data_IF_260983609891
#
_entry.id   IF_260983609891
#
_cell.length_a   1.000
_cell.length_b   1.000
_cell.length_c   1.000
_cell.angle_alpha   90.00
_cell.angle_beta   90.00
_cell.angle_gamma   90.00
#
_symmetry.space_group_name_H-M   'P 1'
#
loop_
_entity.id
_entity.type
_entity.pdbx_description
1 polymer ?
#
# COMPACT_ATOMS: atom_id res chain seq x y z
N UNK A 1 53.62 -2.96 -46.50
CA UNK A 1 53.85 -4.06 -46.53
C UNK A 1 54.36 -4.92 -44.84
N UNK A 2 53.09 -5.31 -44.34
CA UNK A 2 53.29 -6.64 -43.48
C UNK A 2 52.07 -7.34 -43.68
N UNK A 3 52.04 -8.35 -43.38
CA UNK A 3 50.88 -9.54 -43.86
C UNK A 3 50.73 -10.57 -42.71
N UNK A 4 49.45 -10.60 -42.41
CA UNK A 4 48.64 -11.35 -41.33
C UNK A 4 48.83 -12.79 -41.44
N UNK A 5 48.78 -13.59 -40.44
CA UNK A 5 49.03 -15.02 -41.04
C UNK A 5 47.93 -15.42 -40.49
N UNK A 6 47.31 -16.72 -41.39
CA UNK A 6 45.44 -17.25 -41.81
C UNK A 6 45.55 -17.88 -40.61
N UNK A 7 43.94 -17.85 -40.40
CA UNK A 7 43.30 -18.58 -39.21
C UNK A 7 43.05 -20.57 -40.14
N UNK A 8 43.23 -21.52 -38.97
CA UNK A 8 43.13 -22.67 -39.45
C UNK A 8 41.89 -23.11 -39.36
N UNK A 9 41.66 -24.40 -40.42
CA UNK A 9 40.14 -24.59 -40.51
C UNK A 9 39.69 -25.59 -39.54
N UNK A 10 38.52 -26.17 -38.87
CA UNK A 10 38.49 -27.08 -38.06
C UNK A 10 37.62 -28.80 -38.78
N UNK A 11 38.23 -29.07 -39.32
CA UNK A 11 38.01 -30.21 -39.88
C UNK A 11 39.27 -31.59 -39.69
N UNK A 12 39.53 -31.43 -38.34
CA UNK A 12 40.64 -33.27 -38.02
C UNK A 12 40.87 -33.17 -36.73
N UNK A 13 39.79 -34.47 -36.25
CA UNK A 13 39.60 -35.10 -34.80
C UNK A 13 39.55 -36.17 -35.06
N UNK A 14 40.62 -37.46 -34.94
CA UNK A 14 40.33 -38.78 -35.36
C UNK A 14 39.32 -38.98 -33.95
N UNK A 15 38.47 -40.24 -34.36
CA UNK A 15 37.82 -40.99 -33.59
C UNK A 15 38.29 -42.25 -32.84
N UNK A 16 38.20 -41.82 -31.81
CA UNK A 16 38.92 -43.09 -30.73
C UNK A 16 37.60 -44.26 -30.53
N UNK A 17 37.62 -45.32 -30.54
CA UNK A 17 37.22 -46.78 -30.45
C UNK A 17 36.70 -46.91 -29.36
N UNK A 18 35.47 -47.45 -28.76
CA UNK A 18 36.01 -48.48 -27.21
C UNK A 18 36.59 -50.20 -27.69
N UNK A 19 37.23 -49.86 -26.25
CA UNK A 19 37.76 -51.87 -25.98
C UNK A 19 36.86 -52.71 -24.88
N UNK A 20 36.56 -53.34 -25.59
CA UNK A 20 35.40 -54.08 -24.57
C UNK A 20 35.88 -54.86 -23.55
N UNK A 21 35.07 -55.56 -22.47
CA UNK A 21 35.13 -56.38 -21.71
C UNK A 21 36.47 -56.95 -20.66
N UNK A 22 36.38 -57.16 -19.49
CA UNK A 22 36.48 -58.34 -18.91
C UNK A 22 35.21 -58.22 -17.85
N UNK A 23 34.13 -59.43 -17.63
CA UNK A 23 33.15 -59.68 -16.62
C UNK A 23 34.05 -60.46 -15.88
N UNK A 24 33.96 -60.27 -14.22
CA UNK A 24 34.61 -61.29 -13.45
C UNK A 24 33.45 -60.50 -12.05
N UNK A 25 32.93 -61.65 -11.42
CA UNK A 25 32.17 -61.98 -10.80
C UNK A 25 32.95 -61.82 -9.23
N UNK A 26 32.29 -60.83 -8.36
CA UNK A 26 32.79 -61.13 -7.12
C UNK A 26 31.36 -60.62 -6.32
N UNK A 27 31.23 -61.80 -5.28
CA UNK A 27 30.04 -61.86 -4.59
C UNK A 27 29.31 -61.24 -3.58
N UNK A 28 27.82 -60.48 -3.66
CA UNK A 28 26.66 -60.02 -2.95
C UNK A 28 27.34 -59.62 -1.70
N UNK A 29 27.33 -58.86 -0.91
CA UNK A 29 27.35 -58.18 0.54
C UNK A 29 26.71 -56.93 0.65
N UNK A 30 25.06 -57.52 0.66
CA UNK A 30 24.42 -56.60 1.54
C UNK A 30 25.35 -55.64 2.67
N UNK A 31 24.45 -54.21 2.07
CA UNK A 31 25.05 -53.01 3.08
C UNK A 31 23.98 -53.31 3.69
N UNK A 32 24.26 -52.88 5.37
CA UNK A 32 23.35 -52.60 6.43
C UNK A 32 22.55 -51.71 6.59
N UNK A 33 21.53 -52.19 6.98
CA UNK A 33 20.45 -51.12 7.18
C UNK A 33 20.23 -50.06 7.24
N UNK A 34 20.20 -49.13 6.16
CA UNK A 34 19.72 -47.66 6.96
C UNK A 34 18.74 -47.54 8.44
N UNK A 35 19.00 -47.25 9.43
CA UNK A 35 18.74 -46.75 10.39
C UNK A 35 17.92 -45.40 10.44
N UNK A 36 16.25 -45.43 9.33
CA UNK A 36 15.30 -44.53 9.81
C UNK A 36 16.02 -43.41 10.84
N UNK A 37 16.56 -42.30 10.14
CA UNK A 37 16.57 -40.47 11.05
C UNK A 37 15.03 -40.49 10.91
N UNK A 38 14.60 -40.79 11.13
CA UNK A 38 13.21 -40.04 11.38
C UNK A 38 13.45 -38.61 11.57
N UNK A 39 12.33 -37.85 11.08
CA UNK A 39 12.25 -36.36 10.87
C UNK A 39 12.29 -35.93 12.52
N UNK A 40 12.87 -35.74 13.18
CA UNK A 40 12.91 -35.28 14.88
C UNK A 40 14.42 -34.69 14.98
N UNK A 41 14.61 -33.64 14.26
CA UNK A 41 15.63 -33.19 14.78
C UNK A 41 15.96 -31.59 14.11
N UNK A 42 15.15 -30.79 13.64
CA UNK A 42 15.12 -29.96 13.01
C UNK A 42 14.47 -28.39 14.07
N UNK A 43 14.44 -29.11 14.99
CA UNK A 43 13.42 -28.08 15.83
C UNK A 43 14.43 -27.61 17.06
N UNK A 44 15.77 -27.79 17.14
CA UNK A 44 16.94 -27.50 17.95
C UNK A 44 17.88 -25.97 17.87
N UNK A 45 17.39 -25.59 16.99
CA UNK A 45 18.51 -24.42 17.17
C UNK A 45 17.14 -22.98 16.24
N UNK A 46 16.16 -23.19 16.58
CA UNK A 46 15.28 -21.81 16.37
C UNK A 46 16.25 -20.66 18.33
N UNK A 47 17.13 -20.80 18.55
CA UNK A 47 17.47 -19.51 18.94
C UNK A 47 16.72 -18.37 18.74
N UNK A 48 15.63 -18.16 19.91
CA UNK A 48 14.97 -16.65 19.82
C UNK A 48 16.10 -15.46 19.70
N UNK A 49 16.42 -14.85 18.78
CA UNK A 49 17.38 -13.97 19.30
C UNK A 49 17.53 -13.31 20.40
N UNK A 50 18.29 -12.83 21.24
CA UNK A 50 18.47 -12.43 22.72
C UNK A 50 17.62 -11.31 22.59
N UNK A 51 16.69 -10.79 23.64
CA UNK A 51 16.13 -9.78 23.94
C UNK A 51 16.78 -8.97 23.73
N UNK A 52 17.20 -7.90 22.92
CA UNK A 52 18.10 -6.90 23.42
C UNK A 52 17.79 -5.79 24.42
N UNK A 53 16.39 -5.69 24.29
CA UNK A 53 15.62 -4.68 25.09
C UNK A 53 16.95 -4.62 26.55
N UNK A 54 17.10 -3.44 27.26
CA UNK A 54 18.01 -3.48 28.33
C UNK A 54 19.24 -3.62 28.10
N UNK A 55 19.62 -3.86 27.55
CA UNK A 55 21.35 -3.97 26.88
C UNK A 55 21.68 -2.45 26.54
N UNK A 56 22.79 -1.94 26.91
CA UNK A 56 23.62 -0.68 26.25
C UNK A 56 24.70 -1.33 25.81
N UNK A 57 25.21 -0.87 24.95
CA UNK A 57 26.08 -0.68 24.00
C UNK A 57 27.16 0.71 23.29
N UNK A 58 28.12 0.81 23.70
CA UNK A 58 28.54 2.41 23.49
C UNK A 58 28.02 3.13 24.55
N UNK A 59 27.28 4.46 23.45
CA UNK A 59 26.41 5.71 24.13
C UNK A 59 25.33 5.22 24.45
N UNK A 60 24.41 4.08 24.56
CA UNK A 60 23.11 3.74 24.08
C UNK A 60 22.71 2.69 24.56
N UNK A 61 21.23 2.95 25.14
CA UNK A 61 20.66 2.12 26.57
C UNK A 61 19.58 1.53 25.30
N UNK A 62 19.07 0.06 25.24
CA UNK A 62 18.15 -0.16 24.07
C UNK A 62 16.81 0.00 25.39
N UNK A 63 15.62 0.47 25.30
CA UNK A 63 14.53 0.42 25.81
C UNK A 63 13.33 0.02 24.70
N UNK A 64 13.22 -0.13 24.07
CA UNK A 64 12.26 -0.63 23.94
C UNK A 64 12.31 -1.11 22.09
N UNK A 65 11.72 -2.29 21.92
CA UNK A 65 11.42 -2.35 20.28
C UNK A 65 10.61 -2.02 19.65
N UNK A 66 10.47 -1.07 18.75
CA UNK A 66 9.69 0.03 18.53
C UNK A 66 9.03 -0.63 16.63
N UNK A 67 10.26 -1.30 16.46
CA UNK A 67 9.83 -1.88 15.03
C UNK A 67 10.38 -3.38 14.47
N UNK A 68 10.31 -3.94 13.42
CA UNK A 68 10.90 -5.10 12.66
C UNK A 68 10.18 -4.94 11.60
N UNK A 69 11.51 -5.38 10.50
CA UNK A 69 11.39 -5.40 9.42
C UNK A 69 12.45 -6.13 8.62
N UNK A 70 12.49 -6.38 7.25
CA UNK A 70 13.31 -6.94 6.26
C UNK A 70 14.66 -6.38 6.64
N UNK A 71 15.44 -5.50 6.75
CA UNK A 71 16.58 -4.87 7.19
C UNK A 71 16.62 -4.46 8.72
N UNK A 72 16.33 -5.20 9.68
CA UNK A 72 16.66 -4.83 10.87
C UNK A 72 15.51 -5.04 11.71
N UNK A 73 16.01 -4.18 12.85
CA UNK A 73 15.41 -3.79 13.72
C UNK A 73 15.20 -2.72 14.60
N UNK A 74 14.47 -1.74 14.70
CA UNK A 74 14.14 -0.29 15.22
C UNK A 74 14.18 -0.46 17.00
N UNK A 75 14.68 0.14 17.65
CA UNK A 75 14.76 0.22 18.77
C UNK A 75 15.11 1.68 19.25
N UNK A 76 13.65 2.35 20.23
CA UNK A 76 13.64 3.17 21.45
C UNK A 76 15.10 3.42 22.16
N UNK A 77 16.01 4.07 22.10
CA UNK A 77 16.93 3.96 23.06
C UNK A 77 17.22 5.35 23.63
N UNK A 78 17.93 5.27 24.96
CA UNK A 78 18.60 6.45 25.47
C UNK A 78 19.83 6.87 25.02
N UNK A 79 20.69 7.53 24.75
CA UNK A 79 21.66 7.63 24.49
C UNK A 79 22.15 8.75 25.79
N UNK A 80 23.15 8.25 26.26
CA UNK A 80 23.45 8.35 27.72
C UNK A 80 24.15 9.38 27.73
N UNK A 81 25.48 10.09 27.24
CA UNK A 81 26.25 10.94 27.34
C UNK A 81 25.21 12.40 27.22
N UNK A 82 23.95 11.95 26.21
CA UNK A 82 23.58 13.67 26.11
C UNK A 82 22.28 13.73 26.79
N UNK A 83 22.08 12.52 27.49
CA UNK A 83 20.43 12.43 27.74
C UNK A 83 19.40 12.48 27.11
N UNK A 84 19.31 11.75 25.75
CA UNK A 84 18.08 12.21 25.03
C UNK A 84 17.73 10.67 24.59
N UNK A 85 16.39 10.98 23.69
CA UNK A 85 15.81 9.78 23.70
C UNK A 85 15.85 9.73 22.04
N UNK A 86 16.49 8.38 21.41
CA UNK A 86 17.24 8.20 19.94
C UNK A 86 16.10 7.20 20.07
N UNK A 87 15.80 6.71 18.59
CA UNK A 87 15.83 5.53 17.77
C UNK A 87 16.89 5.22 17.06
N UNK A 88 17.08 4.15 17.42
CA UNK A 88 18.66 3.19 17.14
C UNK A 88 17.89 1.95 16.07
N UNK A 89 18.67 1.71 14.41
CA UNK A 89 18.00 0.88 13.62
C UNK A 89 19.21 -0.04 13.60
N UNK A 90 19.55 -1.16 14.03
CA UNK A 90 20.06 -1.96 13.97
C UNK A 90 20.22 -3.44 13.05
N UNK A 91 20.99 -3.86 12.15
CA UNK A 91 21.32 -5.03 11.29
C UNK A 91 21.97 -5.93 12.22
N UNK A 92 20.93 -7.31 12.62
CA UNK A 92 20.76 -8.04 13.21
C UNK A 92 21.22 -9.51 12.27
N UNK A 93 21.79 -10.77 13.57
CA UNK A 93 21.58 -12.03 12.88
C UNK A 93 22.63 -12.74 11.62
N UNK A 94 21.71 -13.19 10.84
CA UNK A 94 21.72 -13.63 9.83
C UNK A 94 22.05 -12.26 8.42
N UNK A 95 21.22 -11.21 8.76
CA UNK A 95 21.59 -10.54 7.92
C UNK A 95 23.12 -9.97 7.86
N UNK A 96 23.87 -9.89 8.81
CA UNK A 96 25.27 -9.90 9.01
C UNK A 96 26.64 -10.74 8.17
N UNK A 97 26.25 -11.49 7.69
CA UNK A 97 26.67 -12.54 7.38
C UNK A 97 26.39 -12.02 5.36
N UNK A 98 25.43 -11.09 5.07
CA UNK A 98 25.43 -10.92 3.73
C UNK A 98 25.79 -9.60 3.71
N UNK A 99 26.91 -9.60 2.42
CA UNK A 99 27.78 -8.44 2.59
C UNK A 99 26.69 -7.19 1.87
N UNK A 100 25.61 -7.47 1.13
CA UNK A 100 24.72 -6.70 0.36
C UNK A 100 24.21 -5.86 0.80
N UNK A 101 23.30 -6.77 2.20
CA UNK A 101 22.40 -6.61 2.86
C UNK A 101 23.11 -5.39 3.85
N UNK A 102 24.37 -5.36 4.69
CA UNK A 102 25.40 -4.72 5.04
C UNK A 102 25.70 -3.23 4.26
N UNK A 103 25.76 -3.16 3.34
CA UNK A 103 26.23 -2.30 1.87
C UNK A 103 24.91 -1.28 2.02
N UNK A 104 23.62 -1.98 1.68
CA UNK A 104 22.34 -1.91 1.59
C UNK A 104 22.17 -0.82 2.84
N UNK A 105 21.94 -1.06 3.77
CA UNK A 105 22.07 -0.66 5.30
C UNK A 105 22.94 0.85 5.49
N UNK A 106 23.88 0.36 5.34
CA UNK A 106 25.31 2.07 5.20
C UNK A 106 24.75 2.21 4.38
N UNK A 107 24.26 2.47 3.16
CA UNK A 107 24.21 3.36 1.98
C UNK A 107 23.18 4.19 2.59
N UNK A 108 21.74 3.51 3.00
CA UNK A 108 20.44 4.03 3.41
C UNK A 108 20.81 4.99 4.65
N UNK A 109 21.72 4.65 5.30
CA UNK A 109 22.42 5.13 7.13
C UNK A 109 22.80 6.81 6.20
N UNK A 110 23.78 6.45 5.16
CA UNK A 110 24.71 7.62 4.99
C UNK A 110 23.96 8.63 4.03
N UNK A 111 22.86 7.66 3.32
CA UNK A 111 22.17 8.99 2.54
C UNK A 111 20.97 9.76 3.03
N UNK A 112 20.89 9.09 4.62
CA UNK A 112 19.73 10.09 5.23
C UNK A 112 20.70 11.02 6.20
N UNK A 113 21.86 10.36 6.48
CA UNK A 113 22.45 11.40 7.49
C UNK A 113 23.23 12.84 5.94
N UNK A 114 22.98 12.54 4.71
CA UNK A 114 23.19 13.99 4.12
C UNK A 114 22.23 14.85 3.93
N UNK A 115 21.19 14.62 4.62
CA UNK A 115 19.85 15.24 4.21
C UNK A 115 19.45 16.11 5.49
N UNK A 116 19.11 17.64 5.38
CA UNK A 116 18.91 18.13 6.55
C UNK A 116 17.76 19.36 6.25
N UNK A 117 16.79 18.81 6.56
CA UNK A 117 14.99 19.38 6.66
C UNK A 117 14.40 19.01 7.51
N UNK A 118 13.49 19.91 8.42
CA UNK A 118 12.43 19.99 9.05
C UNK A 118 11.66 18.33 9.50
N UNK A 119 11.70 18.16 8.07
CA UNK A 119 10.48 17.35 8.18
C UNK A 119 10.88 15.86 7.17
N UNK A 120 12.19 15.53 7.49
CA UNK A 120 13.11 14.45 7.24
C UNK A 120 13.85 13.45 8.48
N UNK A 121 13.77 12.70 8.90
CA UNK A 121 14.05 12.41 10.01
C UNK A 121 15.82 12.74 10.17
N UNK A 122 16.58 12.91 11.44
CA UNK A 122 18.00 13.12 11.23
C UNK A 122 18.23 12.04 11.80
N UNK A 123 19.38 11.70 10.48
CA UNK A 123 20.51 10.57 11.23
C UNK A 123 21.73 11.60 12.48
N UNK A 124 21.84 10.55 13.73
CA UNK A 124 23.11 11.28 14.20
C UNK A 124 23.77 10.70 14.32
N UNK A 125 24.27 9.40 13.77
CA UNK A 125 25.76 8.78 14.40
C UNK A 125 25.45 7.17 13.40
N UNK A 126 26.28 6.77 12.68
CA UNK A 126 26.87 5.60 12.07
C UNK A 126 28.02 4.46 12.50
N UNK A 127 27.41 3.50 12.99
CA UNK A 127 28.20 2.61 13.57
C UNK A 127 28.75 1.30 13.65
N UNK A 128 29.20 0.61 14.39
CA UNK A 128 29.18 -0.75 14.16
C UNK A 128 29.58 -0.91 15.97
N UNK A 129 29.07 -2.26 16.57
CA UNK A 129 29.03 -2.60 17.72
C UNK A 129 28.82 -4.25 17.69
N UNK A 130 28.92 -4.66 19.33
CA UNK A 130 29.16 -5.76 18.77
C UNK A 130 27.93 -6.77 18.96
N UNK A 131 27.18 -6.24 18.29
CA UNK A 131 25.21 -6.91 18.43
C UNK A 131 25.40 -6.92 16.31
N UNK A 132 26.32 -6.05 15.72
CA UNK A 132 26.25 -5.74 14.16
C UNK A 132 26.08 -4.33 13.91
N UNK A 133 25.79 -3.86 12.65
CA UNK A 133 26.11 -2.41 12.20
C UNK A 133 24.55 -1.96 12.77
N UNK A 134 24.52 -0.15 13.18
CA UNK A 134 23.68 0.37 13.41
C UNK A 134 23.97 1.59 13.03
N UNK A 135 22.93 2.37 13.19
CA UNK A 135 22.46 3.94 13.31
C UNK A 135 21.66 4.26 14.18
N UNK A 136 21.86 5.95 14.48
CA UNK A 136 21.21 6.34 15.43
C UNK A 136 20.50 7.43 14.83
N UNK A 137 19.18 7.83 15.13
CA UNK A 137 18.28 8.71 14.42
C UNK A 137 17.59 9.31 15.42
N UNK A 138 16.84 10.66 15.09
CA UNK A 138 15.56 11.30 15.94
C UNK A 138 14.80 10.47 15.80
N UNK A 139 14.05 10.56 17.12
CA UNK A 139 13.08 9.33 17.69
C UNK A 139 12.17 10.53 17.62
N UNK A 140 11.06 10.42 16.58
CA UNK A 140 9.93 10.74 16.22
C UNK A 140 9.28 10.14 17.46
N UNK A 141 8.36 10.85 18.28
CA UNK A 141 6.89 11.07 19.29
C UNK A 141 5.66 10.88 18.55
N UNK A 142 4.90 10.31 17.89
CA UNK A 142 3.64 10.10 17.00
C UNK A 142 3.07 9.28 16.44
N UNK A 143 2.71 9.28 15.07
CA UNK A 143 1.80 7.92 14.78
C UNK A 143 1.89 8.42 13.44
N UNK A 144 2.27 7.26 12.83
CA UNK A 144 2.42 7.26 11.17
C UNK A 144 1.19 7.16 10.43
N UNK A 145 1.17 8.23 9.23
CA UNK A 145 0.09 8.51 8.43
C UNK A 145 -0.93 7.22 8.40
N UNK A 146 -0.52 5.79 7.85
CA UNK A 146 -1.19 4.49 7.62
C UNK A 146 -2.03 4.40 9.31
N UNK A 147 -1.55 4.49 10.35
CA UNK A 147 -2.38 4.56 11.75
C UNK A 147 -3.25 5.56 11.61
N UNK A 148 -2.95 6.42 11.48
CA UNK A 148 -4.17 7.79 11.40
C UNK A 148 -5.03 7.75 10.68
N UNK A 149 -5.10 7.10 9.17
CA UNK A 149 -6.03 7.02 8.01
C UNK A 149 -6.95 5.41 8.99
N UNK A 150 -6.34 4.55 9.60
CA UNK A 150 -6.89 3.65 9.95
C UNK A 150 -8.02 3.94 11.13
N UNK A 151 -7.41 4.62 11.85
CA UNK A 151 -8.34 5.23 12.92
C UNK A 151 -9.35 6.71 12.55
N UNK A 152 -9.11 7.36 12.07
CA UNK A 152 -9.70 8.44 11.71
C UNK A 152 -9.82 9.11 10.55
N UNK A 153 -10.34 7.74 9.37
CA UNK A 153 -10.20 8.17 8.31
C UNK A 153 -12.11 9.07 8.59
N UNK A 154 -12.81 9.75 7.60
CA UNK A 154 -12.44 10.40 6.76
C UNK A 154 -11.54 11.66 6.74
N UNK A 155 -10.38 11.86 6.62
CA UNK A 155 -9.60 13.14 6.66
C UNK A 155 -9.95 14.12 6.26
N UNK A 156 -10.11 15.35 6.80
CA UNK A 156 -10.28 16.87 6.17
C UNK A 156 -9.43 17.25 5.29
N UNK A 157 -9.98 17.67 3.72
CA UNK A 157 -8.90 17.83 2.31
C UNK A 157 -7.89 19.06 2.70
N UNK A 158 -8.79 19.69 3.98
CA UNK A 158 -7.27 21.35 4.47
C UNK A 158 -6.23 20.46 4.88
N UNK A 159 -6.33 19.50 6.18
CA UNK A 159 -5.01 18.79 6.62
C UNK A 159 -4.51 18.37 5.88
N UNK A 160 -5.08 17.19 4.50
CA UNK A 160 -4.57 16.76 3.78
C UNK A 160 -3.58 17.45 3.32
N UNK A 161 -3.75 18.00 2.54
CA UNK A 161 -3.35 19.02 1.90
C UNK A 161 -2.26 19.90 1.91
N UNK A 162 -2.28 20.40 3.16
CA UNK A 162 -1.43 21.12 4.38
C UNK A 162 -0.42 20.33 4.50
N UNK A 163 -0.56 19.28 4.76
CA UNK A 163 0.81 18.22 5.38
C UNK A 163 1.14 17.65 4.28
N UNK A 164 0.63 17.17 3.24
CA UNK A 164 0.90 16.57 1.54
C UNK A 164 2.07 17.59 1.29
N UNK A 165 1.53 19.40 1.46
CA UNK A 165 2.33 20.01 0.97
C UNK A 165 4.14 20.03 1.44
N UNK A 166 4.22 19.64 2.89
CA UNK A 166 5.15 20.24 3.53
C UNK A 166 5.86 18.57 3.17
N UNK A 167 5.23 17.85 3.26
CA UNK A 167 5.54 16.24 2.66
C UNK A 167 6.73 16.21 1.47
N UNK A 168 6.20 16.77 0.46
CA UNK A 168 6.33 17.09 -0.95
C UNK A 168 7.56 18.04 -1.49
N UNK A 169 7.42 19.07 -0.08
CA UNK A 169 8.74 20.19 0.12
C UNK A 169 9.87 19.30 0.75
N UNK A 170 9.77 18.32 1.35
CA UNK A 170 11.05 17.51 1.99
C UNK A 170 11.37 16.25 1.06
N UNK A 171 10.57 15.85 0.34
CA UNK A 171 11.17 15.39 -1.16
C UNK A 171 11.93 15.76 -2.06
N UNK A 172 11.02 17.19 -2.79
CA UNK A 172 11.57 17.68 -3.18
C UNK A 172 13.43 18.72 -2.60
N UNK A 173 13.34 18.42 -1.08
CA UNK A 173 14.65 18.44 -0.57
C UNK A 173 15.70 17.53 -0.95
N UNK A 174 15.35 16.37 -1.07
CA UNK A 174 16.17 15.31 -1.19
C UNK A 174 16.24 14.83 -2.56
N UNK A 175 15.37 15.41 -3.63
CA UNK A 175 15.59 15.41 -5.09
C UNK A 175 16.82 16.43 -5.34
N UNK A 176 16.86 17.45 -4.39
CA UNK A 176 18.03 18.86 -5.42
C UNK A 176 19.43 18.41 -4.63
N UNK A 177 19.25 16.98 -3.74
CA UNK A 177 20.85 16.54 -3.27
C UNK A 177 20.95 15.55 -4.49
N UNK A 178 19.87 15.35 -5.54
CA UNK A 178 19.91 13.85 -6.16
C UNK A 178 19.96 12.15 -5.42
N UNK A 179 18.94 12.66 -4.46
CA UNK A 179 18.37 11.25 -4.07
C UNK A 179 16.90 11.11 -3.89
N UNK A 180 16.62 9.80 -4.40
CA UNK A 180 15.19 9.31 -4.78
C UNK A 180 14.91 8.78 -3.80
N UNK A 181 13.74 8.60 -3.01
CA UNK A 181 13.33 7.97 -1.68
C UNK A 181 12.77 6.58 -1.98
N UNK A 182 11.58 5.83 -2.83
CA UNK A 182 11.48 5.10 -4.06
C UNK A 182 11.06 3.89 -2.89
N UNK A 183 10.56 4.25 -2.03
CA UNK A 183 9.38 3.18 -1.24
C UNK A 183 8.57 4.05 0.03
N UNK A 184 8.32 5.56 -0.76
CA UNK A 184 7.45 6.12 -0.44
C UNK A 184 6.12 5.73 0.05
N UNK A 185 5.45 5.75 1.08
CA UNK A 185 4.09 5.35 1.86
C UNK A 185 3.84 5.61 3.18
N UNK A 186 2.48 5.70 3.38
CA UNK A 186 1.82 5.83 4.58
C UNK A 186 2.76 5.47 6.08
N UNK A 187 3.07 4.50 5.94
CA UNK A 187 4.03 3.81 7.06
C UNK A 187 5.55 4.38 7.28
N UNK A 188 5.98 5.18 6.45
CA UNK A 188 7.29 5.87 6.14
C UNK A 188 7.10 6.85 6.54
N UNK A 189 5.64 7.56 6.68
CA UNK A 189 5.69 9.44 7.65
C UNK A 189 5.21 9.30 8.54
N UNK A 190 6.05 9.67 9.28
CA UNK A 190 4.96 9.91 10.80
C UNK A 190 4.60 11.82 10.95
N UNK A 191 3.83 11.34 11.74
CA UNK A 191 3.17 12.75 12.32
C UNK A 191 3.61 13.28 13.60
N UNK A 192 4.69 13.74 14.21
CA UNK A 192 4.63 14.33 15.21
C UNK A 192 3.74 14.81 16.35
N UNK A 193 4.15 14.90 17.62
CA UNK A 193 2.95 15.37 18.75
C UNK A 193 2.60 16.59 18.28
N UNK A 194 3.65 17.72 17.42
CA UNK A 194 3.07 18.71 17.18
C UNK A 194 2.45 18.72 15.86
N UNK A 195 1.73 17.67 15.71
CA UNK A 195 1.43 18.04 14.13
C UNK A 195 2.38 18.01 12.94
N UNK A 196 3.73 18.03 12.84
CA UNK A 196 4.55 18.12 11.66
C UNK A 196 4.72 16.78 11.42
N UNK A 197 4.49 16.92 9.84
CA UNK A 197 5.45 15.19 9.23
C UNK A 197 6.88 14.86 9.25
N UNK A 198 7.04 13.88 9.14
CA UNK A 198 8.53 13.31 8.86
C UNK A 198 8.66 12.45 8.51
N UNK A 199 9.10 12.53 7.15
CA UNK A 199 9.55 10.99 6.14
C UNK A 199 10.70 10.21 6.79
N UNK A 200 10.70 9.49 6.86
CA UNK A 200 11.43 8.11 6.97
C UNK A 200 11.61 7.35 6.11
N UNK A 201 13.04 6.40 6.31
CA UNK A 201 13.39 5.21 5.85
C UNK A 201 13.28 5.04 4.23
N UNK A 202 14.38 6.13 3.83
CA UNK A 202 14.52 6.24 2.09
C UNK A 202 15.22 4.75 1.87
N UNK A 203 14.05 4.07 0.51
CA UNK A 203 14.31 2.73 0.20
C UNK A 203 15.48 2.73 -0.78
N UNK A 204 16.52 3.24 -0.44
CA UNK A 204 17.84 2.77 -1.38
C UNK A 204 18.24 1.95 -1.48
N UNK A 205 18.29 1.14 -0.41
CA UNK A 205 18.54 -0.46 -0.59
C UNK A 205 17.70 -1.46 -1.28
N UNK A 206 16.49 -0.68 -1.48
CA UNK A 206 15.59 -1.96 -2.66
C UNK A 206 16.50 -1.66 -4.15
N UNK A 207 17.25 -0.96 -4.38
CA UNK A 207 17.70 -0.56 -5.95
C UNK A 207 19.04 -1.17 -6.23
N UNK A 208 19.84 -1.71 -5.43
CA UNK A 208 21.21 -1.67 -5.04
C UNK A 208 21.30 -3.25 -5.39
N UNK A 209 19.97 -3.98 -5.86
CA UNK A 209 19.83 -5.50 -6.00
C UNK A 209 18.59 -6.09 -7.28
N UNK A 210 18.33 -4.78 -7.79
CA UNK A 210 17.50 -5.21 -9.51
C UNK A 210 18.62 -5.42 -10.30
N UNK A 211 19.08 -6.58 -10.70
CA UNK A 211 19.41 -7.30 -11.53
C UNK A 211 18.55 -8.70 -11.68
N UNK A 212 17.07 -8.63 -11.73
CA UNK A 212 16.30 -9.57 -11.95
C UNK A 212 15.47 -10.24 -11.21
N UNK A 213 15.28 -9.73 -10.02
CA UNK A 213 14.99 -10.05 -8.68
C UNK A 213 13.49 -10.12 -8.41
N UNK A 214 12.66 -9.49 -9.29
CA UNK A 214 11.00 -9.72 -8.88
C UNK A 214 10.46 -11.35 -9.12
N UNK A 215 11.81 -12.35 -9.49
CA UNK A 215 11.12 -13.54 -9.77
C UNK A 215 11.64 -14.83 -9.16
N UNK A 216 12.92 -14.50 -8.46
CA UNK A 216 13.73 -15.28 -8.40
C UNK A 216 13.85 -15.76 -6.94
N UNK A 217 12.48 -15.69 -6.38
CA UNK A 217 12.44 -16.31 -5.13
C UNK A 217 10.77 -16.62 -4.21
N UNK A 218 10.00 -15.81 -5.05
CA UNK A 218 8.50 -15.44 -5.04
C UNK A 218 8.04 -14.73 -3.52
N UNK A 219 9.16 -14.09 -3.24
CA UNK A 219 8.68 -13.40 -2.63
C UNK A 219 8.91 -11.63 -2.62
N UNK A 220 7.36 -10.95 -3.34
CA UNK A 220 7.43 -9.59 -3.33
C UNK A 220 7.80 -9.19 -1.77
N UNK A 221 8.89 -8.06 -1.83
CA UNK A 221 9.11 -7.70 -0.72
C UNK A 221 8.59 -5.75 -0.88
N UNK A 222 7.55 -5.92 0.08
CA UNK A 222 7.10 -4.63 0.27
C UNK A 222 5.35 -4.78 -0.24
N UNK A 223 4.76 -3.05 -0.02
CA UNK A 223 3.66 -2.91 -0.10
C UNK A 223 3.40 -2.18 -1.66
N UNK A 224 2.87 -3.14 -2.91
CA UNK A 224 3.29 -2.63 -4.09
C UNK A 224 2.04 -1.56 -4.53
N UNK A 225 1.39 -1.24 -3.40
CA UNK A 225 -0.34 -0.49 -3.53
C UNK A 225 0.32 1.23 -4.00
N UNK A 226 1.71 1.21 -3.53
CA UNK A 226 2.29 2.97 -3.30
C UNK A 226 3.53 2.62 -4.67
N UNK A 227 3.86 1.98 -5.79
CA UNK A 227 4.80 2.19 -6.38
C UNK A 227 3.93 2.67 -7.58
N UNK A 228 5.01 2.96 -8.08
CA UNK A 228 4.87 3.68 -10.04
C UNK A 228 5.11 2.81 -10.44
N UNK A 229 4.50 3.15 -12.18
CA UNK A 229 4.56 1.83 -12.79
C UNK A 229 5.96 1.48 -12.93
N UNK A 230 6.61 2.70 -13.08
CA UNK A 230 8.43 2.00 -13.68
C UNK A 230 8.99 1.47 -12.47
N UNK A 231 8.63 1.50 -11.65
CA UNK A 231 8.95 0.84 -10.62
C UNK A 231 9.12 -0.88 -10.48
N UNK A 232 7.15 -0.95 -11.13
CA UNK A 232 7.12 -2.47 -11.45
C UNK A 232 7.62 -3.18 -12.55
N UNK A 233 8.09 -2.14 -13.66
CA UNK A 233 8.42 -2.68 -15.08
C UNK A 233 10.09 -1.77 -15.61
N UNK A 234 10.58 -2.41 -15.76
CA UNK A 234 11.82 -1.62 -16.36
C UNK A 234 12.38 -1.12 -17.78
N UNK A 235 11.00 -1.96 -18.15
CA UNK A 235 10.77 -1.80 -19.67
C UNK A 235 9.82 0.18 -20.05
N UNK A 236 9.49 0.81 -18.66
CA UNK A 236 8.90 1.59 -19.29
C UNK A 236 10.19 3.33 -19.15
N UNK A 237 10.41 3.36 -18.01
CA UNK A 237 11.32 4.58 -18.15
C UNK A 237 12.05 4.33 -17.26
N UNK A 238 13.58 4.78 -16.36
CA UNK A 238 14.35 4.22 -15.12
C UNK A 238 13.61 5.03 -14.33
N UNK A 239 13.77 4.57 -12.84
CA UNK A 239 13.39 5.15 -11.89
C UNK A 239 13.80 6.36 -11.59
N UNK A 240 13.11 7.39 -11.44
CA UNK A 240 13.74 9.38 -10.96
C UNK A 240 12.53 9.64 -10.09
N UNK A 241 12.96 10.66 -10.37
CA UNK A 241 12.29 11.64 -9.03
C UNK A 241 10.55 11.90 -9.09
N UNK A 242 10.02 11.47 -10.61
CA UNK A 242 8.53 11.39 -10.92
C UNK A 242 8.53 9.89 -10.02
N UNK A 243 8.75 9.45 -9.78
CA UNK A 243 8.62 7.67 -9.67
C UNK A 243 7.88 8.38 -7.83
N UNK A 244 8.46 9.11 -7.28
CA UNK A 244 8.16 9.43 -5.90
C UNK A 244 7.38 10.75 -5.96
N UNK A 245 6.82 11.35 -7.21
CA UNK A 245 5.40 11.96 -7.63
C UNK A 245 4.50 11.29 -7.83
N UNK A 246 4.59 9.84 -8.31
CA UNK A 246 3.66 8.81 -8.33
C UNK A 246 3.08 8.49 -6.53
N UNK A 247 4.23 8.13 -6.00
CA UNK A 247 3.72 7.47 -4.77
C UNK A 247 3.64 8.65 -3.75
N UNK A 248 3.76 10.35 -4.00
CA UNK A 248 3.21 11.60 -3.36
C UNK A 248 1.47 11.39 -3.83
N UNK A 249 1.35 10.85 -4.90
CA UNK A 249 0.06 10.87 -5.50
C UNK A 249 -1.19 9.99 -4.65
N UNK A 250 -0.02 8.55 -4.59
CA UNK A 250 -0.84 7.46 -4.00
C UNK A 250 -1.08 7.71 -2.59
N UNK A 251 -0.21 8.15 -1.75
CA UNK A 251 -0.33 8.74 -0.30
C UNK A 251 -1.88 9.75 -0.43
N UNK A 252 -1.98 10.67 -1.47
CA UNK A 252 -2.71 11.34 -1.50
C UNK A 252 -4.56 10.75 -1.79
N UNK A 253 -4.21 9.98 -2.79
CA UNK A 253 -5.70 9.15 -3.03
C UNK A 253 -5.70 8.37 -1.73
N UNK A 254 -5.11 7.78 -1.11
CA UNK A 254 -5.05 7.02 0.03
C UNK A 254 -6.22 7.49 1.25
N UNK A 255 -5.17 9.26 1.63
CA UNK A 255 -5.69 10.06 2.49
C UNK A 255 -6.94 10.83 2.28
N UNK A 256 -7.70 10.67 1.00
CA UNK A 256 -8.66 11.15 0.55
C UNK A 256 -9.72 9.94 0.26
N UNK A 257 -9.74 9.02 0.56
CA UNK A 257 -10.68 7.95 0.20
C UNK A 257 -10.38 6.88 0.81
N UNK A 258 -9.26 6.08 1.95
CA UNK A 258 -9.37 5.74 2.99
C UNK A 258 -8.84 4.88 2.06
N UNK A 259 -8.12 4.11 0.88
CA UNK A 259 -7.88 3.15 0.60
C UNK A 259 -6.59 3.73 -0.89
N UNK A 260 -5.99 2.94 -0.81
CA UNK A 260 -4.70 2.88 -2.01
C UNK A 260 -5.26 3.05 -3.36
N UNK A 261 -4.68 3.84 -4.69
CA UNK A 261 -5.24 3.63 -5.61
C UNK A 261 -5.46 2.26 -6.72
N UNK A 262 -4.46 1.60 -5.82
CA UNK A 262 -4.45 0.11 -6.86
C UNK A 262 -4.40 -0.62 -5.39
N UNK A 263 -5.44 -1.50 -5.83
CA UNK A 263 -5.86 -2.97 -4.40
C UNK A 263 -5.99 -3.72 -5.14
N UNK A 264 -5.10 -4.82 -5.17
CA UNK A 264 -5.27 -6.66 -5.68
C UNK A 264 -5.88 -7.05 -4.92
N UNK A 265 -6.22 -8.27 -4.80
CA UNK A 265 -6.11 -9.81 -3.75
C UNK A 265 -5.44 -10.05 -3.38
N UNK A 266 -4.06 -10.15 -4.07
CA UNK A 266 -2.74 -10.08 -3.79
C UNK A 266 -1.63 -9.28 -4.09
N UNK A 267 -0.17 -9.69 -4.03
CA UNK A 267 0.36 -8.37 -4.14
C UNK A 267 0.77 -8.80 -5.46
N UNK A 268 0.68 -9.55 -6.40
CA UNK A 268 0.76 -9.23 -7.63
C UNK A 268 -0.35 -9.05 -8.60
N UNK A 269 -1.73 -9.32 -8.13
CA UNK A 269 -2.81 -8.96 -8.93
C UNK A 269 -2.62 -7.44 -8.18
N UNK A 270 -1.85 -6.76 -7.24
CA UNK A 270 -1.48 -5.18 -7.31
C UNK A 270 -0.54 -4.94 -8.47
N UNK A 271 0.32 -5.28 -8.38
CA UNK A 271 1.24 -4.84 -9.50
C UNK A 271 1.01 -5.02 -10.87
N UNK A 272 0.09 -6.05 -11.48
CA UNK A 272 -0.65 -5.87 -12.46
C UNK A 272 -1.23 -4.37 -12.97
N UNK A 273 -2.03 -4.30 -11.38
CA UNK A 273 -2.78 -3.20 -11.71
C UNK A 273 -1.96 -1.77 -11.84
N UNK A 274 -0.99 -1.57 -11.06
CA UNK A 274 -0.14 -1.18 -11.34
C UNK A 274 0.51 -0.34 -12.65
N UNK A 275 0.88 -1.65 -13.48
CA UNK A 275 1.59 -1.58 -14.68
C UNK A 275 0.48 -1.46 -15.44
N UNK A 276 -0.73 -1.46 -15.76
CA UNK A 276 -2.12 -1.83 -16.42
C UNK A 276 -2.06 -0.30 -16.53
N UNK A 277 -2.52 0.25 -18.24
CA UNK A 277 -2.74 1.51 -18.38
C UNK A 277 -3.97 1.99 -17.77
N UNK A 278 -4.68 1.40 -17.21
CA UNK A 278 -6.05 1.71 -16.78
C UNK A 278 -5.81 2.34 -15.55
N UNK A 279 -6.01 3.74 -15.88
CA UNK A 279 -6.04 4.48 -14.25
C UNK A 279 -6.91 4.22 -13.36
N UNK A 280 -6.46 4.26 -12.05
CA UNK A 280 -7.51 3.88 -11.26
C UNK A 280 -8.34 5.22 -10.67
N UNK A 281 -9.81 4.31 -10.33
CA UNK A 281 -11.17 5.39 -9.75
C UNK A 281 -10.80 6.65 -9.53
N UNK A 282 -11.40 7.59 -9.91
CA UNK A 282 -11.52 8.82 -10.07
C UNK A 282 -11.84 8.76 -8.35
N UNK A 283 -11.13 9.74 -7.67
CA UNK A 283 -11.17 10.25 -5.80
C UNK A 283 -12.81 10.28 -5.58
N UNK A 284 -13.43 11.47 -7.04
CA UNK A 284 -14.60 11.61 -6.64
C UNK A 284 -15.84 10.90 -6.77
N UNK A 285 -15.39 10.01 -7.31
CA UNK A 285 -16.56 8.35 -7.53
C UNK A 285 -16.60 7.66 -6.16
N UNK A 286 -15.54 7.91 -5.19
CA UNK A 286 -15.50 6.70 -3.70
C UNK A 286 -15.57 8.53 -2.84
N UNK A 287 -15.41 9.48 -3.34
CA UNK A 287 -15.05 10.79 -2.29
C UNK A 287 -16.09 11.75 -2.68
N UNK A 288 -17.22 11.90 -2.88
CA UNK A 288 -17.96 12.70 -4.10
C UNK A 288 -17.44 14.48 -3.48
N UNK A 289 -17.38 14.53 -2.09
CA UNK A 289 -17.50 16.04 -1.50
C UNK A 289 -16.08 16.49 -1.73
N UNK A 290 -15.15 15.87 -2.11
CA UNK A 290 -13.36 16.12 -2.84
C UNK A 290 -13.74 17.18 -3.65
N UNK A 291 -13.48 18.86 -3.69
CA UNK A 291 -13.55 19.39 -4.83
C UNK A 291 -12.42 18.90 -5.99
N UNK A 292 -13.07 18.93 -7.36
CA UNK A 292 -12.69 18.29 -8.48
C UNK A 292 -11.48 18.66 -8.49
N UNK A 293 -10.98 20.15 -8.09
CA UNK A 293 -9.69 20.58 -8.58
C UNK A 293 -8.42 19.81 -7.67
N UNK A 294 -8.71 19.45 -6.33
CA UNK A 294 -8.38 18.30 -5.60
C UNK A 294 -7.96 16.88 -6.26
N UNK A 295 -8.79 16.49 -6.94
CA UNK A 295 -9.07 14.87 -7.55
C UNK A 295 -8.32 15.47 -8.80
N UNK A 296 -8.37 16.64 -9.31
CA UNK A 296 -7.24 16.81 -11.03
C UNK A 296 -5.83 16.76 -10.20
N UNK A 297 -5.33 17.19 -8.97
CA UNK A 297 -4.04 17.26 -9.04
C UNK A 297 -3.48 15.96 -9.11
N UNK A 298 -4.23 15.19 -7.57
CA UNK A 298 -4.67 13.48 -7.25
C UNK A 298 -3.68 12.92 -8.30
N UNK A 299 -5.20 13.03 -9.64
CA UNK A 299 -5.21 11.88 -10.52
C UNK A 299 -3.86 12.46 -11.68
N UNK A 300 -3.51 13.58 -11.89
CA UNK A 300 -2.15 13.81 -12.64
C UNK A 300 -1.45 13.54 -11.53
N UNK A 301 -0.87 13.16 -10.39
CA UNK A 301 0.51 12.45 -9.94
C UNK A 301 0.13 10.85 -10.20
N UNK A 302 -0.91 10.63 -10.22
CA UNK A 302 -0.82 9.07 -10.45
C UNK A 302 -1.28 8.66 -12.03
N UNK A 303 -1.10 9.63 -12.99
CA UNK A 303 -0.55 9.03 -14.16
C UNK A 303 0.04 8.05 -14.57
N UNK A 304 0.04 7.15 -15.21
CA UNK A 304 0.81 6.01 -15.65
C UNK A 304 2.06 6.72 -16.51
N UNK A 305 1.97 7.92 -17.52
CA UNK A 305 3.30 8.30 -18.22
C UNK A 305 3.61 9.04 -17.01
N UNK A 306 5.03 8.73 -16.77
CA UNK A 306 5.87 9.62 -16.18
C UNK A 306 5.82 11.61 -16.46
N UNK A 307 5.98 11.49 -17.67
CA UNK A 307 5.83 13.11 -18.50
C UNK A 307 4.44 13.48 -18.71
N UNK A 308 3.32 12.48 -17.54
CA UNK A 308 1.97 13.56 -17.59
C UNK A 308 1.92 13.86 -16.04
N UNK A 309 2.90 13.87 -15.51
CA UNK A 309 2.69 13.93 -13.85
C UNK A 309 3.32 15.11 -13.70
N UNK A 310 3.11 16.03 -12.49
CA UNK A 310 3.82 17.07 -12.28
C UNK A 310 5.47 16.75 -12.61
N UNK A 311 5.97 17.84 -13.39
CA UNK A 311 7.36 17.91 -13.30
C UNK A 311 7.99 17.53 -11.89
N UNK A 312 8.06 17.87 -10.89
CA UNK A 312 8.96 17.55 -10.05
C UNK A 312 7.74 17.60 -8.68
N UNK A 313 8.40 17.48 -7.53
CA UNK A 313 7.96 17.51 -6.40
C UNK A 313 7.07 18.85 -5.65
N UNK A 314 8.31 19.97 -6.54
CA UNK A 314 8.11 21.48 -6.23
C UNK A 314 6.87 21.45 -6.85
N UNK A 315 6.77 21.36 -8.08
CA UNK A 315 5.28 21.73 -8.44
C UNK A 315 4.41 21.00 -8.62
N UNK A 316 4.32 20.27 -7.20
CA UNK A 316 2.91 19.56 -6.39
C UNK A 316 2.83 20.41 -5.38
N UNK A 317 3.94 20.65 -4.65
CA UNK A 317 3.53 22.11 -3.70
C UNK A 317 3.32 22.98 -3.94
N UNK A 318 3.37 23.40 -5.21
CA UNK A 318 2.80 24.86 -5.44
C UNK A 318 1.37 24.69 -6.18
N UNK A 319 1.18 23.48 -6.72
CA UNK A 319 -0.63 23.05 -6.91
C UNK A 319 -1.24 22.74 -5.52
N UNK A 320 -0.62 22.31 -4.69
CA UNK A 320 -1.37 21.88 -3.29
C UNK A 320 -1.55 23.49 -2.77
N UNK A 321 -0.22 24.09 -2.48
CA UNK A 321 -0.59 25.95 -2.42
C UNK A 321 -1.63 27.06 -2.71
N UNK A 322 -1.24 26.90 -4.07
CA UNK A 322 -2.62 27.47 -4.61
C UNK A 322 -4.02 26.77 -4.40
N UNK A 323 -4.38 25.17 -4.98
CA UNK A 323 -5.42 25.01 -4.02
C UNK A 323 -5.83 25.55 -2.60
N UNK A 324 -5.58 25.91 -1.76
CA UNK A 324 -5.33 26.14 -0.57
C UNK A 324 -5.78 27.97 -0.54
N UNK A 325 -4.81 28.33 -1.42
CA UNK A 325 -5.00 30.08 -1.30
C UNK A 325 -5.87 30.37 -2.24
N UNK A 326 -6.35 29.11 -2.99
CA UNK A 326 -7.82 29.89 -3.80
C UNK A 326 -8.73 30.35 -3.13
N UNK A 327 -9.41 31.46 -3.40
CA UNK A 327 -10.40 31.87 -2.32
C UNK A 327 -11.42 30.85 -3.10
N UNK A 328 -12.55 30.02 -1.32
CA UNK A 328 -13.47 29.08 -1.37
C UNK A 328 -14.26 29.49 -2.72
N UNK A 329 -13.54 28.84 -4.11
CA UNK A 329 -14.20 28.98 -5.31
C UNK A 329 -15.55 28.61 -4.82
N UNK A 330 -16.96 29.26 -4.92
CA UNK A 330 -17.92 29.19 -4.37
C UNK A 330 -18.68 27.94 -4.45
N UNK A 331 -18.12 27.16 -3.23
CA UNK A 331 -18.04 26.30 -3.26
C UNK A 331 -19.58 25.47 -3.81
N UNK A 332 -19.04 24.78 -4.69
CA UNK A 332 -19.84 23.85 -5.95
C UNK A 332 -20.47 23.44 -4.77
N UNK A 333 -22.16 23.77 -4.96
CA UNK A 333 -22.93 23.42 -3.42
C UNK A 333 -22.72 21.95 -3.34
N UNK A 334 -22.14 21.29 -1.91
CA UNK A 334 -21.69 20.18 -1.52
C UNK A 334 -22.80 19.54 -2.40
N UNK A 335 -22.32 18.08 -2.66
CA UNK A 335 -23.46 17.17 -3.90
C UNK A 335 -24.30 17.39 -3.06
N UNK A 336 -25.36 17.59 -3.55
CA UNK A 336 -26.55 17.26 -3.06
C UNK A 336 -26.55 16.09 -1.96
N UNK A 337 -26.69 16.26 -0.84
CA UNK A 337 -26.69 15.13 0.17
C UNK A 337 -27.55 14.28 -0.49
N UNK A 338 -27.45 12.87 -0.76
CA UNK A 338 -28.59 12.41 -0.86
C UNK A 338 -29.57 11.77 0.12
N UNK A 339 -30.59 11.59 0.14
CA UNK A 339 -31.60 11.34 1.34
C UNK A 339 -31.33 10.54 1.94
N UNK A 340 -30.66 10.15 3.13
CA UNK A 340 -30.66 8.40 4.02
C UNK A 340 -31.90 7.70 4.22
N UNK A 341 -31.39 6.48 3.88
CA UNK A 341 -32.67 5.38 3.49
C UNK A 341 -32.26 4.35 4.71
N UNK A 342 -33.15 4.34 5.67
CA UNK A 342 -33.16 3.11 6.44
C UNK A 342 -34.53 1.79 6.07
N UNK A 343 -33.92 1.01 5.35
CA UNK A 343 -34.94 -0.52 5.32
C UNK A 343 -34.84 -1.19 7.17
N UNK A 344 -36.07 -1.01 7.83
CA UNK A 344 -36.08 -2.10 8.95
C UNK A 344 -36.54 -3.09 8.63
N UNK A 345 -35.89 -4.89 9.13
CA UNK A 345 -37.14 -5.49 8.44
C UNK A 345 -37.91 -5.72 9.96
N UNK A 346 -39.26 -5.91 9.63
CA UNK A 346 -40.36 -5.96 10.39
C UNK A 346 -39.77 -7.00 11.06
N UNK A 347 -39.66 -8.44 10.74
CA UNK A 347 -39.30 -9.81 11.39
C UNK A 347 -38.68 -9.91 12.43
N UNK A 348 -37.13 -9.15 12.05
CA UNK A 348 -35.88 -9.10 13.27
C UNK A 348 -35.93 -7.93 13.92
N UNK A 349 -36.48 -6.79 13.45
CA UNK A 349 -35.98 -5.36 14.21
C UNK A 349 -34.58 -4.92 13.46
N UNK A 350 -33.74 -5.58 12.30
CA UNK A 350 -32.78 -5.23 11.90
C UNK A 350 -32.65 -3.98 11.11
N UNK A 351 -31.95 -3.13 10.95
CA UNK A 351 -31.98 -1.96 10.50
C UNK A 351 -30.63 -1.56 9.12
N UNK A 352 -31.41 -1.63 8.04
CA UNK A 352 -29.99 -2.08 7.03
C UNK A 352 -30.00 -0.05 6.39
N UNK A 353 -29.01 0.16 6.56
CA UNK A 353 -28.83 1.82 5.76
C UNK A 353 -27.97 1.51 4.16
N UNK A 354 -28.79 2.27 3.40
CA UNK A 354 -28.83 2.85 2.40
C UNK A 354 -28.03 3.92 2.21
N UNK A 355 -26.37 3.47 1.42
CA UNK A 355 -25.77 4.76 1.45
C UNK A 355 -25.52 4.40 -0.06
N UNK A 356 -26.02 4.31 -1.20
CA UNK A 356 -25.67 4.65 -2.43
C UNK A 356 -26.95 5.47 -3.48
N UNK A 357 -26.72 6.29 -4.45
CA UNK A 357 -27.54 6.51 -5.07
C UNK A 357 -28.37 5.23 -6.18
N UNK A 358 -28.00 4.46 -5.82
CA UNK A 358 -28.61 3.15 -6.70
C UNK A 358 -28.17 2.19 -5.87
N UNK A 359 -29.50 1.23 -5.42
CA UNK A 359 -29.02 0.37 -4.79
C UNK A 359 -29.80 -0.85 -5.08
N UNK A 360 -28.98 -1.94 -5.89
CA UNK A 360 -29.66 -3.00 -6.09
C UNK A 360 -30.03 -4.03 -5.60
N UNK A 361 -31.44 -4.83 -4.94
CA UNK A 361 -31.86 -5.68 -4.23
C UNK A 361 -32.12 -6.70 -5.24
N UNK A 362 -31.54 -8.07 -4.98
CA UNK A 362 -31.88 -9.61 -4.92
C UNK A 362 -30.74 -10.57 -4.21
N UNK A 363 -31.19 -11.88 -4.71
CA UNK A 363 -30.56 -12.61 -4.09
C UNK A 363 -28.81 -13.05 -5.09
N UNK A 364 -29.00 -12.37 -5.76
CA UNK A 364 -27.81 -12.33 -6.60
C UNK A 364 -26.55 -12.03 -5.76
N UNK A 365 -25.17 -12.71 -5.87
CA UNK A 365 -24.30 -11.74 -4.80
C UNK A 365 -23.21 -10.73 -5.34
N UNK A 366 -23.86 -10.37 -6.35
CA UNK A 366 -23.48 -8.89 -7.22
C UNK A 366 -24.50 -7.55 -6.70
N UNK A 367 -25.91 -7.69 -5.93
CA UNK A 367 -26.52 -7.06 -5.39
C UNK A 367 -26.06 -6.28 -4.17
N UNK A 368 -26.43 -4.69 -4.35
CA UNK A 368 -25.85 -4.35 -3.32
C UNK A 368 -26.94 -4.38 -1.86
N UNK A 369 -27.44 -5.13 -2.10
CA UNK A 369 -28.27 -5.38 -1.03
C UNK A 369 -29.06 -6.60 -1.28
N UNK A 370 -28.48 -7.76 -0.89
CA UNK A 370 -28.60 -9.71 -0.97
C UNK A 370 -29.27 -10.19 -0.25
N UNK A 371 -30.84 -10.18 -0.52
CA UNK A 371 -31.51 -11.22 -0.08
C UNK A 371 -31.65 -12.53 0.17
N UNK A 372 -30.74 -13.17 0.62
CA UNK A 372 -30.67 -14.79 0.35
C UNK A 372 -31.97 -15.65 0.76
N UNK A 373 -33.15 -15.69 -0.43
CA UNK A 373 -34.25 -16.15 -0.10
C UNK A 373 -34.84 -16.72 -1.48
N UNK A 374 -35.38 -18.18 -1.53
CA UNK A 374 -35.86 -18.55 -3.00
C UNK A 374 -36.65 -18.14 -3.43
N UNK A 375 -37.49 -17.40 -2.66
CA UNK A 375 -38.88 -15.91 -3.84
C UNK A 375 -38.37 -14.62 -3.95
N UNK A 376 -37.07 -14.63 -3.35
CA UNK A 376 -36.20 -12.87 -4.05
C UNK A 376 -35.69 -13.79 -5.60
N UNK A 377 -35.81 -12.72 -6.90
CA UNK A 377 -34.99 -13.05 -7.95
C UNK A 377 -33.93 -12.59 -7.76
N UNK A 378 -33.09 -13.27 -8.64
CA UNK A 378 -31.51 -12.92 -8.89
C UNK A 378 -31.35 -11.22 -8.85
N UNK A 379 -31.89 -10.08 -9.46
CA UNK A 379 -32.21 -9.00 -9.90
C UNK A 379 -33.70 -8.99 -9.51
N UNK A 380 -34.67 -8.23 -8.28
CA UNK A 380 -35.42 -8.33 -8.01
C UNK A 380 -35.76 -6.76 -8.31
N UNK A 381 -35.20 -5.74 -7.58
CA UNK A 381 -36.01 -4.51 -7.91
C UNK A 381 -34.66 -3.64 -7.85
N UNK A 382 -34.37 -2.14 -8.10
CA UNK A 382 -33.66 -1.08 -7.61
C UNK A 382 -34.30 0.00 -6.75
N UNK A 383 -33.55 0.38 -5.97
CA UNK A 383 -34.24 2.02 -4.94
C UNK A 383 -33.04 2.98 -5.64
N UNK A 384 -33.54 3.86 -6.04
CA UNK A 384 -32.95 5.24 -6.33
C UNK A 384 -33.25 6.01 -5.40
N UNK A 385 -31.81 6.63 -5.00
CA UNK A 385 -31.89 7.42 -3.94
C UNK A 385 -31.63 8.97 -4.36
N UNK A 386 -32.18 9.84 -4.09
CA UNK A 386 -31.88 11.24 -4.46
C UNK A 386 -31.95 12.27 -3.66
N UNK A 387 -31.51 13.58 -3.70
CA UNK A 387 -31.84 14.82 -2.85
C UNK A 387 -33.02 14.95 -2.26
N UNK A 388 -34.29 14.49 -3.30
CA UNK A 388 -35.78 15.43 -3.00
C UNK A 388 -36.77 14.10 -3.21
N UNK A 389 -36.08 12.88 -3.28
CA UNK A 389 -37.26 11.62 -3.63
C UNK A 389 -36.37 10.20 -3.24
N UNK A 390 -36.73 9.14 -3.34
CA UNK A 390 -36.72 7.84 -3.06
C UNK A 390 -37.75 7.32 -3.71
N UNK A 391 -36.87 6.29 -4.74
CA UNK A 391 -37.85 5.75 -6.18
C UNK A 391 -37.43 4.18 -5.99
N UNK A 392 -38.36 3.30 -5.88
CA UNK A 392 -38.28 1.82 -5.77
C UNK A 392 -38.59 1.76 -7.44
N UNK A 393 -37.82 0.81 -7.69
CA UNK A 393 -38.22 0.05 -9.44
C UNK A 393 -38.41 -1.74 -9.35
N UNK A 394 -38.96 -2.04 -9.65
CA UNK A 394 -39.31 -3.54 -9.63
C UNK A 394 -38.57 -3.76 -11.10
N UNK A 395 -37.79 -4.77 -11.35
CA UNK A 395 -36.87 -5.25 -12.45
C UNK A 395 -37.27 -6.50 -12.85
N UNK A 396 -38.91 -6.37 -13.15
CA UNK A 396 -39.61 -8.02 -13.70
C UNK A 396 -39.81 -8.99 -12.80
N UNK A 397 -39.31 -9.14 -11.46
CA UNK A 397 -39.51 -9.80 -10.53
C UNK A 397 -40.64 -10.95 -10.48
N UNK A 398 -40.45 -12.39 -9.78
CA UNK A 398 -41.71 -13.14 -9.81
C UNK A 398 -42.13 -13.37 -9.26
N UNK A 399 -42.19 -12.93 -7.76
CA UNK A 399 -42.65 -12.82 -6.63
C UNK A 399 -43.13 -11.03 -6.18
N UNK A 400 -42.65 -10.22 -7.70
CA UNK A 400 -43.20 -8.29 -7.46
C UNK A 400 -42.74 -7.96 -5.99
N UNK A 401 -42.77 -6.53 -6.26
CA UNK A 401 -42.54 -5.19 -5.69
C UNK A 401 -43.70 -4.80 -4.94
N UNK A 402 -43.73 -4.68 -3.57
CA UNK A 402 -45.24 -4.00 -3.08
C UNK A 402 -44.93 -2.86 -2.35
N UNK A 403 -46.05 -1.47 -1.93
CA UNK A 403 -45.66 -0.66 -1.07
C UNK A 403 -47.24 -0.40 -0.55
N UNK A 404 -47.38 -0.73 1.19
CA UNK A 404 -48.71 -0.71 1.49
C UNK A 404 -49.05 -1.62 0.84
N UNK A 405 -49.25 -2.79 0.22
CA UNK A 405 -49.89 -4.05 0.23
C UNK A 405 -50.10 -3.54 -1.29
N UNK A 406 -49.47 -2.82 -2.17
CA UNK A 406 -49.71 -2.28 -3.70
C UNK A 406 -48.88 -2.81 -4.56
N UNK A 407 -48.78 -4.15 -5.36
CA UNK A 407 -47.87 -4.30 -6.30
C UNK A 407 -47.33 -2.82 -7.20
N UNK A 408 -46.43 -2.67 -7.09
CA UNK A 408 -45.70 -1.46 -8.31
C UNK A 408 -45.09 -2.05 -8.90
N UNK A 409 -44.27 -1.41 -10.24
CA UNK A 409 -43.66 -1.34 -11.28
C UNK A 409 -42.46 -0.23 -10.92
N UNK A 410 -43.15 0.83 -10.81
CA UNK A 410 -41.99 2.09 -10.53
C UNK A 410 -43.06 3.14 -9.38
N UNK A 411 -42.38 3.03 -8.52
CA UNK A 411 -43.28 4.37 -7.54
C UNK A 411 -41.99 5.01 -6.48
N UNK A 412 -42.74 6.06 -5.87
CA UNK A 412 -41.98 6.81 -4.88
C UNK A 412 -42.71 6.13 -3.78
N UNK A 413 -41.08 6.05 -3.23
CA UNK A 413 -41.24 5.49 -1.39
C UNK A 413 -40.47 6.69 -0.44
N UNK A 414 -42.02 6.85 0.44
CA UNK A 414 -41.90 7.65 1.50
C UNK A 414 -41.60 7.55 2.91
N UNK A 415 -41.10 8.64 3.71
CA UNK A 415 -41.06 8.20 5.32
C UNK A 415 -42.22 7.65 5.57
N UNK A 416 -42.26 6.74 6.35
CA UNK A 416 -43.22 5.26 7.14
C UNK A 416 -43.74 4.56 6.04
N UNK A 417 -43.12 4.46 4.78
CA UNK A 417 -43.90 3.64 3.80
C UNK A 417 -43.51 1.94 4.44
N UNK A 418 -44.47 0.83 4.10
CA UNK A 418 -44.03 -0.57 3.85
C UNK A 418 -43.53 -0.60 2.74
N UNK A 419 -42.29 -1.28 2.71
CA UNK A 419 -41.84 -2.08 1.44
C UNK A 419 -41.90 -3.49 1.62
N UNK A 420 -42.79 -4.36 0.52
CA UNK A 420 -42.07 -5.60 0.52
C UNK A 420 -41.75 -5.92 -0.96
N UNK A 421 -40.93 -6.77 -0.58
CA UNK A 421 -39.98 -7.10 -1.76
C UNK A 421 -39.88 -8.81 -1.47
N UNK A 422 -40.83 -9.70 -2.35
CA UNK A 422 -41.35 -10.72 -2.45
C UNK A 422 -42.02 -11.41 -0.64
N UNK A 423 -41.53 -12.00 0.20
CA UNK A 423 -42.42 -12.28 1.42
C UNK A 423 -41.45 -11.33 2.20
N UNK A 424 -40.92 -10.65 2.14
CA UNK A 424 -39.84 -9.61 3.12
C UNK A 424 -40.45 -8.17 3.12
N UNK A 425 -40.70 -8.04 4.93
CA UNK A 425 -41.41 -6.60 4.98
C UNK A 425 -40.35 -5.97 5.62
N UNK A 426 -40.37 -4.73 4.99
CA UNK A 426 -39.29 -3.42 5.73
C UNK A 426 -40.56 -2.27 6.03
N UNK A 427 -40.12 -1.76 6.83
CA UNK A 427 -39.89 -0.51 7.35
C UNK A 427 -39.46 0.95 6.62
N UNK A 428 -39.67 1.76 5.88
CA UNK A 428 -39.01 2.15 5.36
C UNK A 428 -38.48 3.82 6.22
N UNK A 429 -37.84 4.41 6.73
CA UNK A 429 -37.21 5.66 7.59
C UNK A 429 -36.23 6.38 6.08
N UNK A 430 -37.07 7.88 5.73
CA UNK A 430 -35.82 8.74 5.01
C UNK A 430 -35.90 9.62 6.16
N UNK A 431 -34.79 9.93 6.05
CA UNK A 431 -33.82 11.08 7.08
C UNK A 431 -33.39 12.22 6.18
N UNK A 432 -33.77 13.17 6.05
CA UNK A 432 -33.22 14.33 5.46
C UNK A 432 -31.94 14.48 5.96
N UNK A 433 -30.93 15.17 5.58
CA UNK A 433 -29.63 15.48 6.00
C UNK A 433 -29.27 16.73 6.55
N UNK A 434 -29.61 16.88 7.91
CA UNK A 434 -29.41 17.98 8.33
C UNK A 434 -28.34 18.76 7.90
N UNK A 435 -28.92 20.31 7.78
CA UNK A 435 -28.56 21.28 6.82
C UNK A 435 -27.01 22.10 6.99
#
# INVERSE_FOLDING_TARGET
>A
MSSSPPTPNPKDTPALRPAAANAETLARTEPPAETDLTAADHSLFTLSPPTLVGRTFGDFQLLEEIGRGGMGIVFKARQISLDRIVAVKMLLGEHLLDPVRCARFLTEARTMAGLDHPSIVRVYQIDQCEFGHYFAMEYVEGQTLESIVKKQHPLPAEWITSMMAVVADAIQHAHSKGIIHRDLKPSNIMIDTRQRPVVMDFGIAKYLGQSSSLTQQGTIMGTPAYMAPEQASEDIVPVGPHSDVYALGAILYMLLTGQPPNKGATPLSTILKVISPTPPAPVRELRPEVPAELERIVMACLAKRPAERPASAQALVEELRRFRSAPPAKRASPPPRLLQVILKVEATGQEVWLHQAITQVGRAPECSLVLRASDVSKHHCQIFIDTAKVVVEDLGSANGTFIKGKQIKKARLRDGDELRIADRVFQVRIIEPEL
#
